data_IF_114234181567
#
_entry.id   IF_114234181567
#
_cell.length_a   1.000
_cell.length_b   1.000
_cell.length_c   1.000
_cell.angle_alpha   90.00
_cell.angle_beta   90.00
_cell.angle_gamma   90.00
#
_symmetry.space_group_name_H-M   'P 1'
#
loop_
_entity.id
_entity.type
_entity.pdbx_description
1 polymer ?
#
# COMPACT_ATOMS: atom_id res chain seq x y z
N UNK A 1 -5.56 37.64 -20.06
CA UNK A 1 -4.58 37.73 -18.99
C UNK A 1 -5.48 36.90 -17.50
N UNK A 2 -4.68 36.04 -17.62
CA UNK A 2 -4.96 34.35 -16.62
C UNK A 2 -5.49 34.57 -15.12
N UNK A 3 -6.66 34.60 -14.44
CA UNK A 3 -7.15 35.17 -13.38
C UNK A 3 -6.25 34.28 -12.39
N UNK A 4 -5.20 35.40 -11.42
CA UNK A 4 -4.25 35.04 -10.71
C UNK A 4 -4.90 33.92 -9.52
N UNK A 5 -5.89 34.14 -9.47
CA UNK A 5 -7.24 33.04 -7.93
C UNK A 5 -6.93 31.47 -9.02
N UNK A 6 -6.71 31.39 -10.34
CA UNK A 6 -6.80 29.92 -10.89
C UNK A 6 -5.74 29.54 -10.71
N UNK A 7 -4.78 30.70 -10.88
CA UNK A 7 -3.29 29.65 -10.65
C UNK A 7 -2.73 29.67 -9.36
N UNK A 8 -3.54 30.07 -8.21
CA UNK A 8 -3.54 29.99 -7.03
C UNK A 8 -4.06 28.26 -6.57
N UNK A 9 -5.22 28.25 -7.25
CA UNK A 9 -6.27 27.04 -6.85
C UNK A 9 -5.05 25.73 -7.71
N UNK A 10 -4.67 25.86 -8.92
CA UNK A 10 -3.91 24.92 -9.91
C UNK A 10 -2.71 24.59 -8.87
N UNK A 11 -2.18 25.56 -8.15
CA UNK A 11 -0.75 25.34 -6.60
C UNK A 11 -1.11 24.39 -5.90
N UNK A 12 -2.44 24.64 -5.54
CA UNK A 12 -3.22 23.85 -4.14
C UNK A 12 -3.19 22.49 -4.53
N UNK A 13 -3.80 22.54 -6.19
CA UNK A 13 -4.64 21.56 -6.64
C UNK A 13 -3.54 20.37 -7.12
N UNK A 14 -1.83 20.56 -7.47
CA UNK A 14 -1.06 19.94 -7.37
C UNK A 14 -0.52 19.47 -5.99
N UNK A 15 -0.18 20.42 -5.63
CA UNK A 15 0.11 19.68 -4.01
C UNK A 15 -0.81 18.43 -4.00
N UNK A 16 -1.99 18.68 -3.78
CA UNK A 16 -2.94 17.46 -3.41
C UNK A 16 -3.13 16.30 -4.08
N UNK A 17 -2.50 16.56 -5.52
CA UNK A 17 -2.46 15.42 -5.97
C UNK A 17 -1.20 14.65 -6.02
N UNK A 18 -0.02 15.06 -5.57
CA UNK A 18 1.10 15.22 -5.41
C UNK A 18 1.09 14.17 -4.23
N UNK A 19 0.23 14.41 -2.77
CA UNK A 19 0.07 14.05 -1.66
C UNK A 19 -0.50 12.38 -1.67
N UNK A 20 -1.63 12.51 -2.69
CA UNK A 20 -2.63 11.64 -2.98
C UNK A 20 -1.66 10.36 -3.48
N UNK A 21 -0.98 10.61 -4.45
CA UNK A 21 -0.10 9.96 -5.20
C UNK A 21 1.00 9.25 -3.95
N UNK A 22 1.44 10.10 -3.16
CA UNK A 22 2.45 9.72 -2.42
C UNK A 22 1.91 8.44 -1.02
N UNK A 23 0.45 8.70 -1.08
CA UNK A 23 -0.19 7.99 -0.29
C UNK A 23 -0.44 6.68 -1.11
N UNK A 24 -0.82 7.07 -2.25
CA UNK A 24 -1.12 5.41 -3.17
C UNK A 24 -0.09 4.80 -2.93
N UNK A 25 1.33 5.21 -3.51
CA UNK A 25 2.53 4.89 -3.34
C UNK A 25 3.26 3.94 -2.06
N UNK A 26 2.74 5.21 -0.86
CA UNK A 26 3.06 3.81 0.28
C UNK A 26 1.93 2.84 0.83
N UNK A 27 0.75 3.22 0.67
CA UNK A 27 0.07 1.96 0.71
C UNK A 27 0.18 0.70 0.19
N UNK A 28 0.83 0.62 -1.57
CA UNK A 28 0.88 -0.47 -1.93
C UNK A 28 2.60 -1.30 -1.85
N UNK A 29 3.22 -0.29 -0.94
CA UNK A 29 4.83 -0.24 -0.78
C UNK A 29 4.57 -1.27 0.49
N UNK A 30 3.61 -0.76 1.22
CA UNK A 30 3.25 -1.48 2.78
C UNK A 30 2.46 -3.45 2.32
N UNK A 31 1.75 -3.16 1.34
CA UNK A 31 1.39 -4.20 0.65
C UNK A 31 2.22 -5.31 0.19
N UNK A 32 3.11 -4.98 -0.54
CA UNK A 32 4.47 -5.35 -1.01
C UNK A 32 5.51 -6.06 0.18
N UNK A 33 5.52 -5.32 1.12
CA UNK A 33 6.32 -5.42 2.23
C UNK A 33 6.00 -6.33 3.35
N UNK A 34 4.28 -6.65 3.55
CA UNK A 34 3.72 -7.63 4.07
C UNK A 34 3.97 -8.70 3.13
N UNK A 35 3.57 -9.05 1.89
CA UNK A 35 3.86 -9.85 0.80
C UNK A 35 5.43 -10.63 0.99
N UNK A 36 5.73 -9.65 1.07
CA UNK A 36 7.42 -10.28 1.31
C UNK A 36 7.64 -11.08 2.87
N UNK A 37 7.21 -10.52 3.64
CA UNK A 37 6.82 -11.62 5.30
C UNK A 37 6.48 -12.12 5.06
N UNK A 38 5.32 -12.76 4.16
CA UNK A 38 4.80 -13.68 4.28
C UNK A 38 5.54 -14.40 3.39
N UNK A 39 5.80 -14.61 2.31
CA UNK A 39 6.83 -15.64 1.40
C UNK A 39 7.97 -16.00 2.27
N UNK A 40 8.72 -14.86 3.01
CA UNK A 40 9.58 -15.50 3.85
C UNK A 40 9.26 -16.32 4.83
N UNK A 41 8.38 -15.76 5.01
CA UNK A 41 7.46 -17.39 6.20
C UNK A 41 7.01 -18.58 5.92
N UNK A 42 7.00 -18.28 4.63
CA UNK A 42 6.58 -19.62 3.89
C UNK A 42 7.69 -20.09 3.44
N UNK A 43 9.09 -19.68 3.17
CA UNK A 43 10.23 -20.15 2.40
C UNK A 43 10.78 -20.71 3.71
N UNK A 44 10.54 -19.75 4.89
CA UNK A 44 11.86 -20.72 6.12
C UNK A 44 11.72 -21.88 6.32
N UNK A 45 12.40 -22.90 6.02
CA UNK A 45 12.32 -24.59 6.28
C UNK A 45 12.88 -24.15 7.79
N UNK A 46 12.56 -25.11 9.10
CA UNK A 46 12.93 -25.58 9.93
C UNK A 46 14.52 -26.59 9.70
N UNK A 47 15.25 -26.19 10.42
CA UNK A 47 16.05 -26.10 10.02
C UNK A 47 16.40 -28.06 9.32
N UNK A 48 17.63 -28.11 8.92
CA UNK A 48 17.97 -29.72 8.22
C UNK A 48 18.62 -30.84 8.80
N UNK A 49 17.71 -30.57 9.96
CA UNK A 49 17.70 -32.06 10.66
C UNK A 49 16.86 -31.83 11.99
N UNK A 50 15.54 -32.82 12.38
CA UNK A 50 14.83 -32.49 13.93
C UNK A 50 16.33 -32.33 15.24
N UNK A 51 15.68 -31.21 15.67
CA UNK A 51 16.48 -30.77 16.82
C UNK A 51 15.31 -31.98 17.83
N UNK A 52 16.08 -32.01 19.76
CA UNK A 52 15.39 -32.46 20.46
C UNK A 52 13.99 -31.87 20.85
N UNK A 53 13.79 -30.60 20.22
CA UNK A 53 12.51 -29.81 20.66
C UNK A 53 11.25 -30.35 19.34
N UNK A 54 11.91 -30.45 18.27
CA UNK A 54 11.50 -30.83 17.19
C UNK A 54 10.91 -32.14 17.72
N UNK A 55 11.37 -33.08 17.75
CA UNK A 55 10.85 -34.66 18.10
C UNK A 55 9.69 -34.69 19.18
N UNK A 56 9.52 -33.42 19.96
CA UNK A 56 8.32 -33.65 21.16
C UNK A 56 7.44 -32.74 20.92
N UNK A 57 7.04 -32.66 19.54
CA UNK A 57 5.93 -31.80 19.26
C UNK A 57 6.43 -30.30 18.26
N UNK A 58 7.39 -29.87 18.64
CA UNK A 58 7.85 -27.98 18.41
C UNK A 58 7.53 -28.04 16.88
N UNK A 59 7.81 -28.98 15.94
CA UNK A 59 7.21 -28.97 15.15
C UNK A 59 5.94 -28.80 14.46
N UNK A 60 4.93 -28.91 14.87
CA UNK A 60 3.80 -29.28 14.90
C UNK A 60 3.53 -27.40 15.66
N UNK A 61 3.84 -27.11 16.36
CA UNK A 61 3.84 -25.60 17.66
C UNK A 61 4.24 -24.67 16.07
N UNK A 62 5.24 -24.78 15.73
CA UNK A 62 6.06 -24.23 14.95
C UNK A 62 5.45 -24.02 13.81
N UNK A 63 4.55 -24.83 12.97
CA UNK A 63 3.62 -24.74 12.05
C UNK A 63 2.46 -24.28 12.43
N UNK A 64 1.70 -24.16 13.63
CA UNK A 64 0.57 -23.42 14.36
C UNK A 64 1.01 -22.07 13.84
N UNK A 65 1.87 -21.87 14.84
CA UNK A 65 2.44 -20.27 15.09
C UNK A 65 2.45 -19.84 13.65
N UNK A 66 3.60 -20.32 12.76
CA UNK A 66 3.24 -19.71 11.38
C UNK A 66 2.11 -19.56 10.43
N UNK A 67 1.51 -20.32 10.59
CA UNK A 67 -0.01 -19.78 9.63
C UNK A 67 -0.75 -19.21 10.62
N UNK A 68 -0.76 -19.16 11.80
CA UNK A 68 -1.45 -18.02 12.66
C UNK A 68 -0.85 -16.67 12.31
N UNK A 69 0.56 -16.26 12.24
CA UNK A 69 1.12 -15.18 11.91
C UNK A 69 0.74 -14.64 10.22
N UNK A 70 0.47 -15.86 9.55
CA UNK A 70 0.55 -15.61 7.98
C UNK A 70 -0.44 -15.06 7.36
N UNK A 71 -1.95 -15.89 8.69
CA UNK A 71 -2.87 -15.16 8.81
C UNK A 71 -3.24 -13.66 9.01
N UNK A 72 -2.73 -13.23 10.35
CA UNK A 72 -2.84 -11.81 10.80
C UNK A 72 -1.93 -10.96 9.78
N UNK A 73 -0.99 -11.61 9.26
CA UNK A 73 -0.56 -10.20 7.97
C UNK A 73 -0.87 -10.49 6.50
N UNK A 74 -2.15 -11.68 6.35
CA UNK A 74 -3.22 -11.81 5.04
C UNK A 74 -4.42 -10.72 5.78
N UNK A 75 -4.60 -10.40 6.59
CA UNK A 75 -5.93 -9.52 6.88
C UNK A 75 -5.57 -8.05 7.29
N UNK A 76 -4.10 -7.98 7.50
CA UNK A 76 -3.56 -6.03 7.55
C UNK A 76 -3.19 -5.85 5.87
N UNK A 77 -2.86 -7.01 5.17
CA UNK A 77 -3.09 -7.03 3.30
C UNK A 77 -4.38 -6.15 2.66
N UNK A 78 -5.39 -7.63 3.33
CA UNK A 78 -6.81 -6.97 3.20
C UNK A 78 -7.23 -5.45 3.56
N UNK A 79 -6.95 -5.00 4.37
CA UNK A 79 -7.05 -3.68 4.79
C UNK A 79 -6.49 -2.66 3.73
N UNK A 80 -5.20 -2.82 4.08
CA UNK A 80 -4.46 -2.43 2.83
C UNK A 80 -5.08 -1.85 1.23
N UNK A 81 -5.36 -3.15 0.87
CA UNK A 81 -6.30 -3.39 -0.30
C UNK A 81 -7.76 -2.62 -0.41
N UNK A 82 -8.51 -2.55 0.59
CA UNK A 82 -9.54 -1.74 0.76
C UNK A 82 -9.18 -0.38 0.78
N UNK A 83 -8.38 0.34 1.60
CA UNK A 83 -7.77 1.36 1.15
C UNK A 83 -7.50 2.00 -0.44
N UNK A 84 -6.54 0.79 -0.45
CA UNK A 84 -6.13 1.07 -2.04
C UNK A 84 -7.02 1.69 -3.19
N UNK A 85 -8.01 0.97 -2.91
CA UNK A 85 -9.13 1.61 -3.95
C UNK A 85 -9.58 3.23 -3.68
N UNK A 86 -9.79 3.30 -2.89
CA UNK A 86 -10.27 4.58 -2.12
C UNK A 86 -9.52 5.80 -2.60
N UNK A 87 -7.83 4.96 -1.92
CA UNK A 87 -6.68 5.99 -2.50
C UNK A 87 -6.75 6.54 -3.97
N UNK A 88 -6.85 5.11 -4.74
CA UNK A 88 -6.91 5.32 -6.02
C UNK A 88 -7.85 6.16 -6.68
N UNK A 89 -9.16 6.56 -6.49
CA UNK A 89 -9.97 7.30 -6.83
C UNK A 89 -10.18 8.69 -6.35
N UNK A 90 -9.33 8.90 -5.40
CA UNK A 90 -8.41 10.10 -4.57
C UNK A 90 -7.78 10.89 -5.53
N UNK A 91 -6.60 9.88 -5.66
CA UNK A 91 -5.13 10.35 -6.85
C UNK A 91 -5.82 10.67 -7.94
N UNK A 92 -6.93 10.12 -8.73
CA UNK A 92 -7.81 9.81 -10.35
C UNK A 92 -8.49 11.89 -10.13
N UNK A 93 -9.25 11.93 -8.87
CA UNK A 93 -9.76 13.05 -8.75
C UNK A 93 -9.00 14.10 -8.63
N UNK A 94 -7.81 13.86 -8.00
CA UNK A 94 -6.92 15.13 -7.67
C UNK A 94 -5.88 15.54 -9.23
N UNK A 95 -6.10 14.32 -9.92
CA UNK A 95 -5.48 14.69 -11.10
C UNK A 95 -5.84 15.33 -11.91
N UNK A 96 -7.59 15.11 -12.35
CA UNK A 96 -8.68 15.34 -12.92
C UNK A 96 -9.02 17.03 -12.47
N UNK A 97 -8.88 17.18 -11.39
CA UNK A 97 -8.74 18.76 -10.62
C UNK A 97 -7.47 19.79 -11.37
N UNK A 98 -6.67 18.95 -11.32
CA UNK A 98 -5.57 19.58 -11.88
C UNK A 98 -5.90 20.16 -13.77
N UNK A 99 -6.09 18.81 -14.53
CA UNK A 99 -6.03 18.94 -15.83
C UNK A 99 -7.46 19.85 -16.28
N UNK A 100 -8.78 20.07 -15.43
CA UNK A 100 -9.68 20.87 -15.20
C UNK A 100 -8.94 22.46 -15.10
N UNK A 101 -8.13 22.79 -14.51
CA UNK A 101 -7.73 24.03 -14.04
C UNK A 101 -6.58 24.37 -14.87
N UNK A 102 -5.76 23.59 -15.98
CA UNK A 102 -4.84 23.72 -17.16
C UNK A 102 -5.74 24.04 -18.08
N UNK A 103 -7.38 23.44 -18.35
CA UNK A 103 -7.72 23.73 -19.64
C UNK A 103 -8.59 25.21 -19.10
N UNK A 104 -8.46 25.46 -18.01
CA UNK A 104 -8.99 26.95 -17.92
C UNK A 104 -7.92 28.19 -17.95
N UNK A 105 -6.79 27.90 -17.94
CA UNK A 105 -5.72 28.88 -17.89
C UNK A 105 -5.00 28.45 -19.22
N UNK A 106 -5.42 27.96 -20.34
CA UNK A 106 -5.55 28.05 -21.75
C UNK A 106 -6.35 28.56 -22.84
N UNK A 107 -7.69 28.58 -21.89
CA UNK A 107 -8.70 29.53 -22.73
C UNK A 107 -7.88 30.85 -22.75
N UNK A 108 -8.35 31.40 -23.82
CA UNK A 108 -7.79 32.89 -23.80
C UNK A 108 -8.35 34.33 -23.59
#
# INVERSE_FOLDING_TARGET
MNDPRILRLRQVAELVQARAAAELGANKHADISIQNKVSALRYQKIGTGPDAFQRAGGEQIWRQWRDREIAALNQERALLRVAQERLAEASARATARVQALDRLLEKP
#
